data_IF_097969585679
#
_entry.id   IF_097969585679
#
_cell.length_a   1.000
_cell.length_b   1.000
_cell.length_c   1.000
_cell.angle_alpha   90.00
_cell.angle_beta   90.00
_cell.angle_gamma   90.00
#
_symmetry.space_group_name_H-M   'P 1'
#
loop_
_entity.id
_entity.type
_entity.pdbx_description
1 polymer ?
#
# COMPACT_ATOMS: atom_id res chain seq x y z
N UNK A 1 -13.73 -7.14 -8.62
CA UNK A 1 -14.23 -6.13 -7.98
C UNK A 1 -13.65 -6.36 -6.77
N UNK A 2 -12.66 -5.84 -6.33
CA UNK A 2 -12.17 -6.03 -4.79
C UNK A 2 -12.97 -5.36 -3.90
N UNK A 3 -13.40 -6.14 -2.85
CA UNK A 3 -14.36 -5.78 -2.09
C UNK A 3 -14.58 -4.47 -0.71
N UNK A 4 -15.22 -3.70 -0.05
CA UNK A 4 -14.57 -2.63 0.29
C UNK A 4 -14.41 -3.12 1.13
N UNK A 5 -14.32 -4.77 2.23
CA UNK A 5 -13.57 -5.19 3.29
C UNK A 5 -11.91 -5.01 3.26
N UNK A 6 -11.61 -5.51 1.59
CA UNK A 6 -10.21 -5.86 1.53
C UNK A 6 -9.71 -4.48 1.92
N UNK A 7 -10.48 -3.16 1.28
CA UNK A 7 -9.50 -2.04 1.41
C UNK A 7 -9.49 -1.63 2.68
N UNK A 8 -10.28 -2.22 3.76
CA UNK A 8 -10.52 -1.66 5.20
C UNK A 8 -9.26 -1.86 6.11
N UNK A 9 -8.51 -3.75 5.37
CA UNK A 9 -7.98 -4.65 5.57
C UNK A 9 -6.73 -3.49 6.00
N UNK A 10 -6.34 -3.54 4.18
CA UNK A 10 -5.66 -2.49 3.68
C UNK A 10 -4.64 -1.50 4.71
N UNK A 11 -6.50 -0.44 4.85
CA UNK A 11 -6.15 0.28 5.68
C UNK A 11 -5.30 -0.15 7.04
N UNK A 12 -6.10 -0.83 7.63
CA UNK A 12 -5.46 -1.37 9.03
C UNK A 12 -4.05 -1.29 8.93
N UNK A 13 -3.67 -2.17 7.88
CA UNK A 13 -1.98 -2.89 7.33
C UNK A 13 -1.16 -1.83 7.34
N UNK A 14 -1.72 -0.66 6.25
CA UNK A 14 -0.77 0.79 6.34
C UNK A 14 -0.65 1.81 7.54
N UNK A 15 -1.69 1.68 8.53
CA UNK A 15 -1.55 2.32 9.55
C UNK A 15 -0.68 1.77 10.76
N UNK A 16 -0.18 -0.16 10.14
CA UNK A 16 0.93 -0.84 11.07
C UNK A 16 1.85 -0.52 10.72
N UNK A 17 1.95 -0.13 9.25
CA UNK A 17 3.14 0.07 8.66
C UNK A 17 3.77 1.46 8.88
N UNK A 18 3.36 2.54 9.88
CA UNK A 18 3.21 3.75 9.66
C UNK A 18 2.42 5.02 8.75
N UNK A 19 1.80 4.67 8.46
CA UNK A 19 0.71 5.19 7.25
C UNK A 19 -0.22 6.15 8.61
N UNK A 20 -0.68 7.28 8.64
CA UNK A 20 -1.71 7.96 8.76
C UNK A 20 -2.88 7.26 8.90
N UNK A 21 -3.79 7.18 10.16
CA UNK A 21 -5.23 6.83 10.11
C UNK A 21 -6.05 7.59 9.45
N UNK A 22 -5.95 9.13 9.22
CA UNK A 22 -6.74 9.96 8.36
C UNK A 22 -6.44 9.93 7.00
N UNK A 23 -5.09 9.08 6.25
CA UNK A 23 -4.74 8.62 4.89
C UNK A 23 -4.63 7.72 4.44
N UNK A 24 -5.39 6.50 5.74
CA UNK A 24 -4.77 4.94 5.38
C UNK A 24 -5.42 4.55 4.47
N UNK A 25 -7.12 4.71 4.50
CA UNK A 25 -7.72 4.73 3.55
C UNK A 25 -8.54 5.24 2.04
N UNK A 26 -7.78 5.89 1.94
CA UNK A 26 -7.56 6.84 0.68
C UNK A 26 -6.54 6.11 -0.04
N UNK A 27 -5.25 6.46 1.10
CA UNK A 27 -3.97 5.02 0.75
C UNK A 27 -4.16 4.04 0.20
N UNK A 28 -4.92 2.76 0.62
CA UNK A 28 -5.52 1.34 0.32
C UNK A 28 -6.24 1.34 -1.03
N UNK A 29 -7.28 2.40 -1.31
CA UNK A 29 -7.69 2.71 -2.24
C UNK A 29 -6.73 2.56 -3.89
N UNK A 30 -5.74 3.60 -3.57
CA UNK A 30 -5.39 3.91 -4.38
C UNK A 30 -3.64 2.91 -5.05
N UNK A 31 -3.94 1.74 -3.71
CA UNK A 31 -2.90 0.74 -3.74
C UNK A 31 -3.52 -0.53 -4.26
N UNK A 32 -4.88 -0.27 -4.06
CA UNK A 32 -5.55 -1.73 -4.59
C UNK A 32 -5.71 -1.57 -6.01
N UNK A 33 -6.06 0.16 -6.97
CA UNK A 33 -6.46 0.23 -7.96
C UNK A 33 -4.82 -0.30 -8.77
N UNK A 34 -3.45 0.41 -8.19
CA UNK A 34 -2.22 0.61 -8.47
C UNK A 34 -1.98 -1.28 -8.80
N UNK A 35 -2.16 -1.79 -8.25
CA UNK A 35 -1.76 -3.42 -7.83
C UNK A 35 -2.80 -4.42 -8.82
N UNK A 36 -3.83 -3.82 -9.41
CA UNK A 36 -4.77 -4.27 -10.79
C UNK A 36 -3.67 -3.71 -11.89
N UNK A 37 -3.13 -2.46 -12.12
CA UNK A 37 -2.96 -2.17 -13.11
C UNK A 37 -1.50 -2.80 -13.59
N UNK A 38 -0.72 -2.41 -12.19
CA UNK A 38 0.51 -3.22 -12.11
C UNK A 38 0.66 -4.96 -12.80
N UNK A 39 -0.21 -5.71 -11.62
CA UNK A 39 -0.50 -6.56 -12.20
C UNK A 39 -0.91 -7.17 -13.71
N UNK A 40 -1.55 -6.10 -14.69
CA UNK A 40 -1.54 -6.45 -15.91
C UNK A 40 -0.11 -6.08 -16.78
N UNK A 41 0.39 -5.02 -16.44
CA UNK A 41 1.47 -4.30 -16.68
C UNK A 41 2.87 -5.45 -16.75
N UNK A 42 3.09 -6.26 -15.58
CA UNK A 42 3.82 -7.11 -15.44
C UNK A 42 3.53 -8.37 -15.47
N UNK A 43 2.17 -8.79 -16.31
CA UNK A 43 2.16 -10.23 -16.73
C UNK A 43 2.29 -11.17 -15.11
N UNK A 44 1.64 -10.93 -13.65
CA UNK A 44 1.69 -11.36 -12.81
C UNK A 44 0.54 -11.02 -11.71
N UNK A 45 0.34 -11.86 -10.98
CA UNK A 45 -1.16 -12.15 -9.89
C UNK A 45 -0.71 -10.35 -9.30
N UNK A 46 -2.32 -10.36 -8.96
CA UNK A 46 -2.53 -8.72 -8.07
C UNK A 46 -2.09 -8.83 -6.87
N UNK A 47 -1.67 -10.14 -6.41
CA UNK A 47 -1.09 -10.30 -5.03
C UNK A 47 0.31 -10.15 -4.65
N UNK A 48 1.38 -10.63 -5.93
CA UNK A 48 1.99 -10.38 -5.98
C UNK A 48 2.69 -8.46 -6.51
N UNK A 49 1.85 -8.16 -7.21
CA UNK A 49 1.64 -6.62 -7.51
C UNK A 49 1.55 -5.69 -5.83
N UNK A 50 0.72 -6.20 -4.85
CA UNK A 50 0.56 -5.81 -4.34
C UNK A 50 1.11 -5.67 -3.22
N UNK A 51 1.98 -6.87 -2.94
CA UNK A 51 2.95 -7.03 -2.36
C UNK A 51 4.25 -6.03 -2.32
N UNK A 52 4.82 -6.57 -4.08
CA UNK A 52 5.22 -5.31 -4.40
C UNK A 52 5.47 -3.95 -3.52
N UNK A 53 4.46 -3.30 -4.10
CA UNK A 53 4.18 -1.95 -3.74
C UNK A 53 3.90 -1.67 -2.04
N UNK A 54 3.27 -2.78 -1.11
CA UNK A 54 3.32 -2.31 0.38
C UNK A 54 4.99 -2.57 0.71
N UNK A 55 5.81 -3.57 -0.02
CA UNK A 55 7.56 -3.16 0.06
C UNK A 55 7.99 -1.84 -0.39
N UNK A 56 7.52 -1.75 -1.15
CA UNK A 56 8.09 0.17 -1.75
C UNK A 56 7.59 0.84 -0.58
N UNK A 57 6.05 1.02 -0.28
CA UNK A 57 5.96 1.89 0.96
C UNK A 57 6.14 1.89 2.10
N UNK A 58 6.72 0.89 2.61
CA UNK A 58 7.46 0.36 3.69
C UNK A 58 8.88 1.21 3.35
N UNK A 59 9.53 0.90 2.57
CA UNK A 59 10.84 1.76 2.93
C UNK A 59 10.70 3.27 2.54
N UNK A 60 9.40 3.64 1.48
CA UNK A 60 9.55 5.33 1.56
C UNK A 60 9.00 5.72 3.39
N UNK A 61 8.62 4.78 4.03
CA UNK A 61 8.25 5.10 5.56
C UNK A 61 9.53 5.21 6.55
N UNK A 62 10.48 4.31 5.84
CA UNK A 62 11.75 3.99 6.79
C UNK A 62 13.28 4.84 6.71
N UNK A 63 12.57 5.62 5.47
CA UNK A 63 13.59 6.24 4.91
C UNK A 63 12.90 7.73 5.44
N UNK A 64 12.18 7.82 5.23
CA UNK A 64 11.41 9.59 5.64
C UNK A 64 11.50 9.31 7.86
N UNK A 65 11.77 8.36 8.34
CA UNK A 65 11.99 7.97 9.94
C UNK A 65 13.40 8.13 10.21
N UNK A 66 14.62 8.36 8.92
CA UNK A 66 15.61 8.67 9.28
C UNK A 66 15.65 10.15 8.49
N UNK A 67 15.20 10.74 7.90
CA UNK A 67 15.67 12.06 7.75
C UNK A 67 14.65 13.13 8.57
N UNK A 68 13.71 12.92 9.41
CA UNK A 68 13.39 13.16 10.77
C UNK A 68 14.34 13.60 11.60
N UNK A 69 15.15 12.47 11.93
CA UNK A 69 16.49 11.98 12.83
C UNK A 69 17.77 13.11 12.49
N UNK A 70 17.86 13.78 11.53
CA UNK A 70 19.05 14.78 11.40
C UNK A 70 18.58 16.28 11.78
#
# INVERSE_FOLDING_TARGET
MSEPADTLILAKLLVVMGCPEAKSTEMAQQLAKRSEQLAKERNQSQAEAMAYLLNLMKQGWAAQEKADAD
#
